data_IF_700382013461
#
_entry.id   IF_700382013461
#
_cell.length_a   1.000
_cell.length_b   1.000
_cell.length_c   1.000
_cell.angle_alpha   90.00
_cell.angle_beta   90.00
_cell.angle_gamma   90.00
#
_symmetry.space_group_name_H-M   'P 1'
#
loop_
_entity.id
_entity.type
_entity.pdbx_description
1 polymer ?
#
# COMPACT_ATOMS: atom_id res chain seq x y z
N UNK A 1 31.45 -11.60 -55.94
CA UNK A 1 30.76 -11.11 -56.84
C UNK A 1 29.92 -10.37 -56.06
N UNK A 2 30.41 -8.50 -56.19
CA UNK A 2 30.44 -7.82 -57.56
C UNK A 2 29.26 -7.43 -58.41
N UNK A 3 28.91 -6.17 -58.05
CA UNK A 3 27.93 -5.18 -58.65
C UNK A 3 26.50 -4.62 -58.15
N UNK A 4 26.24 -3.47 -58.41
CA UNK A 4 24.68 -3.19 -57.89
C UNK A 4 23.88 -2.66 -58.77
N UNK A 5 22.39 -2.15 -58.11
CA UNK A 5 21.63 -1.60 -58.87
C UNK A 5 21.21 -0.12 -58.54
N UNK A 6 21.39 0.92 -58.73
CA UNK A 6 20.84 2.18 -58.58
C UNK A 6 19.23 2.55 -59.12
N UNK A 7 18.37 2.81 -58.74
CA UNK A 7 17.45 3.82 -59.24
C UNK A 7 17.33 5.16 -58.32
N UNK A 8 16.89 6.58 -60.05
CA UNK A 8 17.07 7.87 -59.07
C UNK A 8 15.68 7.59 -59.31
N UNK A 9 15.32 9.01 -58.41
CA UNK A 9 13.45 9.56 -58.81
C UNK A 9 13.88 11.16 -58.10
N UNK A 10 13.65 12.27 -59.20
CA UNK A 10 14.06 13.16 -59.19
C UNK A 10 12.84 14.21 -59.71
N UNK A 11 12.01 14.74 -58.77
CA UNK A 11 11.10 16.20 -58.95
C UNK A 11 10.60 16.42 -57.83
N UNK A 12 10.86 17.53 -57.78
CA UNK A 12 10.96 18.82 -58.04
C UNK A 12 9.65 19.90 -58.49
N UNK A 13 9.42 20.33 -57.30
CA UNK A 13 8.02 22.19 -57.40
C UNK A 13 7.55 22.11 -57.93
N UNK A 14 5.71 22.41 -57.15
CA UNK A 14 5.78 23.88 -57.44
C UNK A 14 4.96 24.24 -56.18
N UNK A 15 4.83 25.23 -55.84
CA UNK A 15 4.14 26.00 -54.93
C UNK A 15 3.43 27.49 -55.25
N UNK A 16 2.42 27.44 -54.23
CA UNK A 16 1.11 28.51 -54.10
C UNK A 16 -0.29 27.76 -53.45
N UNK A 17 -0.24 28.74 -52.03
CA UNK A 17 0.20 29.93 -51.16
C UNK A 17 -1.25 30.88 -50.85
N UNK A 18 -1.08 31.40 -50.07
CA UNK A 18 -1.78 32.09 -48.90
C UNK A 18 -3.42 31.72 -48.70
N UNK A 19 -3.61 32.17 -47.57
CA UNK A 19 -3.19 33.35 -46.69
C UNK A 19 -4.44 33.34 -45.17
N UNK A 20 -3.79 33.93 -44.36
CA UNK A 20 -4.77 34.58 -43.00
C UNK A 20 -4.99 33.96 -41.79
N UNK A 21 -4.26 34.06 -41.34
CA UNK A 21 -4.76 34.19 -39.66
C UNK A 21 -3.91 35.76 -38.96
N UNK A 22 -5.15 36.17 -38.19
CA UNK A 22 -4.50 37.96 -37.96
C UNK A 22 -3.96 37.60 -36.41
N UNK A 23 -2.82 38.06 -36.64
CA UNK A 23 -2.29 38.43 -35.07
C UNK A 23 -2.98 39.96 -34.51
N UNK A 24 -2.88 39.78 -33.39
CA UNK A 24 -3.63 40.93 -32.17
C UNK A 24 -4.09 40.11 -30.92
N UNK A 25 -3.60 41.00 -29.98
CA UNK A 25 -2.93 41.34 -29.70
C UNK A 25 -1.63 41.39 -28.29
N UNK A 26 -0.63 41.42 -28.18
CA UNK A 26 0.18 41.65 -26.92
C UNK A 26 -0.81 42.55 -25.80
N UNK A 27 -1.25 41.65 -24.71
CA UNK A 27 -2.08 42.59 -24.11
C UNK A 27 -0.36 42.68 -22.34
N UNK A 28 -0.58 43.73 -21.71
CA UNK A 28 0.40 43.64 -21.18
C UNK A 28 0.30 43.62 -19.63
N UNK A 29 1.89 43.66 -18.82
CA UNK A 29 1.69 43.04 -17.38
C UNK A 29 0.46 42.98 -16.66
N UNK A 30 0.01 41.91 -16.26
CA UNK A 30 -0.44 41.75 -14.81
C UNK A 30 0.42 40.88 -14.25
N UNK A 31 1.42 41.99 -13.32
CA UNK A 31 2.15 41.43 -12.47
C UNK A 31 1.19 40.57 -10.67
N UNK A 32 0.27 40.06 -11.11
CA UNK A 32 -0.66 39.38 -10.28
C UNK A 32 0.02 38.79 -9.17
N UNK A 33 0.13 39.67 -7.96
CA UNK A 33 1.34 39.50 -7.27
C UNK A 33 1.00 37.99 -6.03
N UNK A 34 1.41 36.88 -6.30
CA UNK A 34 1.12 35.98 -5.12
C UNK A 34 1.65 36.71 -3.13
N UNK A 35 0.46 37.53 -3.32
CA UNK A 35 0.33 37.82 -1.97
C UNK A 35 -1.20 37.48 -1.60
N UNK A 36 -1.17 36.65 -0.53
CA UNK A 36 -1.95 36.13 0.51
C UNK A 36 -3.41 35.41 -0.44
N UNK A 37 -2.36 34.27 -0.86
CA UNK A 37 -3.61 32.99 0.07
C UNK A 37 -4.14 33.07 1.22
N UNK A 38 -5.08 33.03 1.86
CA UNK A 38 -5.35 33.92 2.68
C UNK A 38 -5.14 32.86 4.05
N UNK A 39 -4.51 33.21 4.95
CA UNK A 39 -4.09 32.40 6.34
C UNK A 39 -5.93 32.76 7.16
N UNK A 40 -6.46 32.01 6.63
CA UNK A 40 -7.68 31.27 7.34
C UNK A 40 -7.14 29.99 7.82
N UNK A 41 -7.42 30.35 9.46
CA UNK A 41 -7.28 28.91 10.23
C UNK A 41 -8.67 27.63 10.32
N UNK A 42 -8.59 27.61 8.84
CA UNK A 42 -9.68 26.24 9.05
C UNK A 42 -8.57 25.28 9.27
N UNK A 43 -8.75 23.91 10.27
CA UNK A 43 -7.97 22.92 10.30
C UNK A 43 -8.04 22.37 9.59
N UNK A 44 -7.06 22.20 8.42
CA UNK A 44 -6.67 21.30 7.13
C UNK A 44 -7.23 19.72 7.44
N UNK A 45 -8.23 19.32 6.70
CA UNK A 45 -8.61 17.62 6.51
C UNK A 45 -7.44 16.78 6.66
N UNK A 46 -6.79 17.28 5.69
CA UNK A 46 -4.97 16.37 5.40
C UNK A 46 -4.52 16.90 6.98
N UNK A 47 -4.25 15.70 7.35
CA UNK A 47 -3.14 16.24 8.54
C UNK A 47 -1.67 15.78 8.05
N UNK A 48 -1.84 15.19 6.61
CA UNK A 48 -0.32 14.58 6.14
C UNK A 48 -0.06 16.48 5.51
N UNK A 49 1.25 16.58 6.08
CA UNK A 49 1.50 17.79 5.58
C UNK A 49 3.06 17.43 4.63
N UNK A 50 3.03 18.40 3.71
CA UNK A 50 4.52 18.43 2.73
C UNK A 50 5.32 19.46 3.08
N UNK A 51 6.44 18.87 3.44
CA UNK A 51 7.55 20.10 3.66
C UNK A 51 8.39 20.78 2.55
N UNK A 52 8.46 21.56 2.38
CA UNK A 52 9.47 22.48 1.53
C UNK A 52 11.00 21.43 1.52
N UNK A 53 11.02 20.73 2.05
CA UNK A 53 12.19 19.60 1.65
C UNK A 53 11.51 18.41 0.44
N UNK A 54 10.51 18.83 0.50
CA UNK A 54 9.99 17.63 -0.50
C UNK A 54 9.28 16.39 -0.14
N UNK A 55 9.17 16.08 1.13
CA UNK A 55 9.18 15.17 2.27
C UNK A 55 7.51 15.60 2.55
N UNK A 56 6.57 14.21 1.92
CA UNK A 56 5.21 14.09 2.70
C UNK A 56 5.70 13.27 3.79
N UNK A 57 4.43 14.13 4.83
CA UNK A 57 4.56 12.99 6.24
C UNK A 57 2.86 12.54 6.68
N UNK A 58 2.95 11.68 7.11
CA UNK A 58 1.81 10.86 7.60
C UNK A 58 1.48 11.30 9.25
N UNK A 59 0.23 11.05 9.34
CA UNK A 59 -0.27 11.09 10.58
C UNK A 59 0.12 9.47 11.20
N UNK A 60 0.73 9.12 11.94
CA UNK A 60 0.51 7.76 12.80
C UNK A 60 -1.01 7.15 12.45
N UNK A 61 -0.87 5.84 12.73
CA UNK A 61 -2.11 5.26 12.63
C UNK A 61 -2.16 4.63 14.33
N UNK A 62 -0.80 4.60 15.12
CA UNK A 62 -0.85 4.64 16.30
C UNK A 62 -1.71 5.55 17.11
N UNK A 63 -1.51 6.53 16.62
CA UNK A 63 -2.25 8.02 17.27
C UNK A 63 -3.37 7.64 17.51
N UNK A 64 -4.35 6.83 16.89
CA UNK A 64 -5.89 6.28 16.88
C UNK A 64 -5.53 5.52 18.38
N UNK A 65 -4.70 4.64 18.76
CA UNK A 65 -4.76 3.88 19.83
C UNK A 65 -3.79 4.51 21.28
N UNK A 66 -3.91 4.54 22.64
CA UNK A 66 -3.63 4.57 23.82
C UNK A 66 -2.36 3.81 23.97
N UNK A 67 -0.88 4.00 23.05
CA UNK A 67 0.23 3.59 23.11
C UNK A 67 0.68 4.11 24.54
N UNK A 68 1.23 2.67 24.98
CA UNK A 68 1.96 3.19 26.40
C UNK A 68 3.49 3.65 26.17
N UNK A 69 3.81 4.55 27.49
CA UNK A 69 5.29 5.09 27.23
C UNK A 69 6.59 3.87 26.72
N UNK A 70 6.02 2.97 27.37
CA UNK A 70 7.08 1.82 27.15
C UNK A 70 7.21 1.31 25.32
N UNK A 71 5.78 1.00 25.07
CA UNK A 71 5.92 1.40 23.51
C UNK A 71 6.68 2.12 23.17
N UNK A 72 6.05 3.58 23.06
CA UNK A 72 6.57 4.34 22.72
C UNK A 72 8.19 4.75 22.48
N UNK A 73 8.63 4.27 23.69
CA UNK A 73 10.18 4.65 24.03
C UNK A 73 10.73 3.69 23.03
N UNK A 74 10.69 2.62 22.82
CA UNK A 74 11.04 2.18 21.97
C UNK A 74 10.46 1.78 20.12
N UNK A 75 10.35 2.93 19.83
CA UNK A 75 10.12 3.23 18.94
C UNK A 75 11.10 3.76 17.85
N UNK A 76 11.23 2.91 16.74
CA UNK A 76 12.53 3.02 15.99
C UNK A 76 12.46 3.70 14.64
N UNK A 77 12.78 4.98 14.10
CA UNK A 77 12.51 5.23 12.72
C UNK A 77 13.60 4.96 11.83
N UNK A 78 13.60 4.31 10.84
CA UNK A 78 14.69 4.22 9.83
C UNK A 78 14.43 4.97 9.06
N UNK A 79 15.38 5.49 7.67
CA UNK A 79 15.46 5.79 6.32
C UNK A 79 15.41 4.58 5.55
N UNK A 80 15.01 4.26 4.45
CA UNK A 80 14.45 3.35 3.56
C UNK A 80 14.70 3.84 2.27
N UNK A 81 15.44 3.49 1.50
CA UNK A 81 15.67 3.81 -0.26
C UNK A 81 14.84 2.38 -0.97
N UNK A 82 13.83 3.43 -1.67
CA UNK A 82 13.01 2.45 -2.28
C UNK A 82 14.24 2.44 -3.81
N UNK A 83 13.25 1.87 -4.93
CA UNK A 83 13.87 1.65 -6.11
C UNK A 83 12.52 2.15 -7.30
N UNK A 84 12.62 2.91 -8.06
CA UNK A 84 12.16 3.52 -8.73
C UNK A 84 11.80 2.68 -10.18
N UNK A 85 10.70 1.62 -10.42
CA UNK A 85 10.17 0.98 -11.14
C UNK A 85 8.96 0.96 -12.27
N UNK A 86 9.27 1.14 -13.38
CA UNK A 86 7.73 1.68 -14.09
C UNK A 86 7.49 3.07 -13.74
N UNK A 87 7.83 4.09 -13.36
CA UNK A 87 7.65 5.37 -13.05
C UNK A 87 6.88 5.56 -11.29
N UNK A 88 6.89 4.43 -10.57
CA UNK A 88 6.57 3.77 -9.72
C UNK A 88 7.50 3.96 -8.44
N UNK A 89 7.62 3.95 -7.47
CA UNK A 89 8.59 3.85 -6.27
C UNK A 89 8.17 2.33 -5.52
N UNK A 90 9.28 1.55 -5.65
CA UNK A 90 8.95 0.32 -5.07
C UNK A 90 9.19 0.09 -3.56
N UNK A 91 9.03 -0.12 -2.62
CA UNK A 91 9.31 -0.38 -1.14
C UNK A 91 9.87 -1.87 -0.84
N UNK A 92 10.95 -2.52 -0.34
CA UNK A 92 11.24 -3.22 -0.01
C UNK A 92 12.06 -3.75 1.55
N UNK A 93 11.32 -3.73 2.50
CA UNK A 93 11.60 -3.96 3.60
C UNK A 93 11.91 -5.58 4.14
N UNK A 94 13.02 -5.95 4.83
CA UNK A 94 13.13 -7.31 5.78
C UNK A 94 13.20 -6.69 6.91
N UNK A 95 13.32 -7.79 7.66
CA UNK A 95 13.79 -8.43 9.15
C UNK A 95 13.49 -9.34 9.68
N UNK A 96 13.61 -9.67 11.06
CA UNK A 96 13.47 -11.20 11.89
C UNK A 96 12.38 -11.16 13.00
N UNK A 97 11.54 -11.57 13.04
CA UNK A 97 10.13 -11.60 14.09
C UNK A 97 10.53 -13.22 14.87
N UNK A 98 10.82 -12.77 16.33
CA UNK A 98 10.04 -13.92 17.35
C UNK A 98 9.03 -14.50 17.39
N UNK A 99 8.79 -15.63 17.00
CA UNK A 99 6.82 -16.17 17.28
C UNK A 99 6.64 -15.85 18.71
N UNK A 100 7.40 -15.94 19.72
CA UNK A 100 7.41 -15.81 20.95
C UNK A 100 7.25 -14.35 21.21
N UNK A 101 7.51 -13.46 20.67
CA UNK A 101 8.05 -12.37 21.38
C UNK A 101 7.33 -11.39 20.89
N UNK A 102 7.40 -9.76 21.51
CA UNK A 102 6.04 -8.54 21.22
C UNK A 102 5.86 -8.44 19.68
N UNK A 103 4.83 -8.02 19.18
CA UNK A 103 4.08 -8.05 18.08
C UNK A 103 5.05 -6.68 17.65
N UNK A 104 5.27 -5.94 16.10
CA UNK A 104 6.08 -5.26 15.63
C UNK A 104 5.29 -4.67 14.35
N UNK A 105 4.92 -3.34 15.00
CA UNK A 105 4.03 -2.35 13.85
C UNK A 105 4.86 -1.94 13.07
N UNK A 106 5.66 -1.86 12.00
CA UNK A 106 6.09 -1.01 11.31
C UNK A 106 5.08 -0.33 10.00
N UNK A 107 5.36 1.40 10.41
CA UNK A 107 4.73 2.39 9.30
C UNK A 107 5.25 3.50 8.92
N UNK A 108 5.10 3.47 7.51
CA UNK A 108 5.81 4.40 6.65
C UNK A 108 5.07 6.14 7.39
N UNK A 109 6.02 6.50 7.96
CA UNK A 109 5.43 7.94 8.31
C UNK A 109 6.03 8.85 7.96
N UNK A 110 7.12 8.83 6.88
CA UNK A 110 7.39 10.06 5.41
C UNK A 110 7.72 9.39 4.73
N UNK A 111 7.07 9.86 3.14
CA UNK A 111 7.65 9.50 1.77
C UNK A 111 8.27 10.83 0.94
N UNK A 112 9.45 10.49 0.38
CA UNK A 112 9.97 11.45 -0.59
C UNK A 112 9.65 11.44 -1.98
N UNK A 113 8.88 11.83 -2.82
CA UNK A 113 8.30 11.22 -4.18
C UNK A 113 9.40 11.12 -5.51
N UNK A 114 10.51 12.24 -4.95
CA UNK A 114 11.97 12.25 -5.95
C UNK A 114 13.09 11.88 -6.13
N UNK A 115 13.07 11.33 -4.63
CA UNK A 115 13.91 10.38 -4.62
C UNK A 115 13.61 9.06 -4.02
N UNK A 116 11.92 8.50 -4.60
CA UNK A 116 11.97 7.31 -3.70
C UNK A 116 11.96 6.66 -2.66
N UNK A 117 12.55 8.29 -1.55
CA UNK A 117 12.70 7.64 0.03
C UNK A 117 11.79 7.70 1.04
N UNK A 118 12.04 6.35 1.60
CA UNK A 118 10.69 6.57 3.01
C UNK A 118 11.37 6.68 4.58
N UNK A 119 10.18 7.00 5.41
CA UNK A 119 10.94 6.82 6.86
C UNK A 119 10.16 5.84 7.75
N UNK A 120 10.47 4.65 8.24
CA UNK A 120 10.00 3.89 8.42
C UNK A 120 9.76 3.50 10.04
N UNK A 121 8.78 3.71 10.67
CA UNK A 121 8.70 3.52 11.83
C UNK A 121 8.50 2.41 12.97
N UNK A 122 9.85 1.62 13.39
CA UNK A 122 9.00 -0.05 14.07
C UNK A 122 8.66 0.99 15.72
N UNK A 123 7.45 -0.22 15.40
CA UNK A 123 7.22 0.38 17.33
C UNK A 123 6.92 -1.23 17.68
N UNK A 124 7.48 -1.60 19.15
CA UNK A 124 6.97 -2.81 19.41
C UNK A 124 6.03 -3.14 20.05
N UNK A 125 4.69 -3.51 20.06
CA UNK A 125 3.26 -3.57 20.71
C UNK A 125 2.75 -4.49 21.74
N UNK A 126 2.37 -4.41 22.67
CA UNK A 126 1.71 -5.06 23.76
C UNK A 126 0.40 -5.98 23.60
N UNK A 127 0.28 -6.80 23.99
CA UNK A 127 -1.05 -7.59 23.12
C UNK A 127 -2.14 -6.37 23.29
N UNK A 128 -2.51 -5.46 24.59
CA UNK A 128 -3.66 -4.84 24.13
C UNK A 128 -3.90 -3.74 23.25
N UNK A 129 -1.89 -3.48 22.65
CA UNK A 129 -1.99 -2.37 21.84
C UNK A 129 -2.38 -3.06 20.58
N UNK A 130 -1.98 -4.13 20.36
CA UNK A 130 -2.17 -5.55 18.96
C UNK A 130 -3.85 -5.28 18.43
N UNK A 131 -4.23 -5.58 19.96
CA UNK A 131 -5.65 -5.62 20.05
C UNK A 131 -6.51 -3.84 19.25
N UNK A 132 -6.22 -2.90 19.59
CA UNK A 132 -6.49 -1.66 19.73
C UNK A 132 -6.16 -1.42 17.80
N UNK A 133 -5.18 -1.39 17.33
CA UNK A 133 -4.67 -1.36 16.04
C UNK A 133 -5.37 -2.23 15.42
N UNK A 134 -5.83 -3.59 16.02
CA UNK A 134 -6.81 -4.26 14.88
C UNK A 134 -8.00 -3.71 14.95
N UNK A 135 -8.59 -2.81 16.02
CA UNK A 135 -10.34 -2.29 16.11
C UNK A 135 -10.02 -1.00 15.28
N UNK A 136 -9.01 -0.47 15.15
CA UNK A 136 -9.13 0.77 14.23
C UNK A 136 -9.12 0.87 12.64
N UNK A 137 -8.95 -0.91 12.30
CA UNK A 137 -9.20 -1.19 10.80
C UNK A 137 -10.56 -1.60 11.13
N UNK A 138 -11.79 -2.16 11.93
CA UNK A 138 -12.89 -2.70 11.84
C UNK A 138 -13.80 -1.09 12.09
N UNK A 139 -13.66 -0.45 12.23
CA UNK A 139 -14.34 0.59 12.12
C UNK A 139 -14.86 1.34 11.36
N UNK A 140 -14.87 0.97 9.78
CA UNK A 140 -15.30 1.28 8.07
C UNK A 140 -16.42 0.14 8.70
N UNK A 141 -17.88 0.47 8.49
CA UNK A 141 -19.11 -0.33 8.85
C UNK A 141 -18.86 -1.85 7.99
N UNK A 142 -18.75 -2.60 9.10
CA UNK A 142 -18.91 -3.78 8.20
C UNK A 142 -20.44 -4.45 7.84
N UNK A 143 -19.82 -4.62 6.32
CA UNK A 143 -20.75 -5.30 5.31
C UNK A 143 -19.32 -6.61 5.00
N UNK A 144 -19.16 -7.76 6.01
CA UNK A 144 -18.98 -8.66 5.46
C UNK A 144 -19.39 -9.07 3.57
N UNK A 145 -18.94 -8.26 3.29
CA UNK A 145 -18.65 -8.71 1.77
C UNK A 145 -18.24 -9.37 0.90
N UNK A 146 -18.98 -11.01 1.23
CA UNK A 146 -18.50 -12.19 0.35
C UNK A 146 -18.22 -11.63 -1.14
N UNK A 147 -17.17 -10.89 -1.25
CA UNK A 147 -16.38 -10.93 -2.73
C UNK A 147 -17.51 -10.45 -3.97
N UNK A 148 -17.57 -8.84 -3.68
CA UNK A 148 -18.23 -8.14 -4.72
C UNK A 148 -18.11 -8.83 -5.96
N UNK A 149 -19.06 -8.80 -6.79
CA UNK A 149 -19.05 -9.76 -7.99
C UNK A 149 -18.53 -9.45 -9.52
N UNK A 150 -17.46 -8.65 -9.42
CA UNK A 150 -16.55 -7.78 -10.57
C UNK A 150 -15.42 -9.50 -10.49
N UNK A 151 -15.26 -10.30 -10.91
CA UNK A 151 -14.92 -10.88 -11.53
C UNK A 151 -13.31 -10.84 -11.59
N UNK A 152 -12.76 -11.32 -10.30
CA UNK A 152 -12.20 -12.76 -10.70
C UNK A 152 -12.03 -13.72 -9.01
N UNK A 153 -12.68 -15.08 -9.64
CA UNK A 153 -12.85 -15.61 -8.39
C UNK A 153 -10.84 -16.20 -7.70
N UNK A 154 -10.41 -15.64 -6.36
CA UNK A 154 -9.06 -16.18 -6.49
C UNK A 154 -9.09 -17.93 -6.41
N UNK A 155 -7.60 -17.87 -6.72
CA UNK A 155 -7.64 -19.48 -7.05
C UNK A 155 -7.63 -19.88 -5.79
N UNK A 156 -8.73 -20.73 -5.19
CA UNK A 156 -8.88 -21.48 -4.05
C UNK A 156 -7.49 -22.70 -4.44
N UNK A 157 -6.56 -22.48 -3.02
CA UNK A 157 -5.74 -23.30 -2.51
C UNK A 157 -6.14 -24.17 -1.50
N UNK A 158 -6.58 -25.82 -2.14
CA UNK A 158 -7.29 -26.25 -1.24
C UNK A 158 -7.28 -26.30 0.50
N UNK A 159 -8.25 -27.15 1.18
CA UNK A 159 -8.47 -26.71 2.25
C UNK A 159 -7.44 -27.91 3.40
N UNK A 160 -7.67 -27.83 4.34
CA UNK A 160 -7.58 -28.33 5.78
C UNK A 160 -7.67 -29.28 5.62
N UNK A 161 -6.93 -31.05 5.71
CA UNK A 161 -6.88 -32.32 6.39
C UNK A 161 -6.71 -32.43 7.40
N UNK A 162 -7.76 -32.65 8.34
CA UNK A 162 -7.54 -33.17 9.42
C UNK A 162 -7.02 -34.32 9.85
N UNK A 163 -5.62 -34.33 10.69
CA UNK A 163 -4.84 -35.43 11.28
C UNK A 163 -5.77 -36.47 11.53
N UNK A 164 -6.50 -37.85 10.81
CA UNK A 164 -7.24 -38.70 11.62
C UNK A 164 -6.52 -40.16 11.92
N UNK A 165 -6.41 -40.54 12.82
CA UNK A 165 -6.64 -42.21 13.75
C UNK A 165 -5.33 -41.67 14.71
N UNK A 166 -5.26 -42.82 15.58
CA UNK A 166 -4.54 -42.52 16.75
C UNK A 166 -3.46 -43.36 17.43
N UNK A 167 -2.39 -42.71 18.38
CA UNK A 167 -1.63 -43.00 19.31
C UNK A 167 0.00 -43.83 18.45
N UNK A 168 1.00 -42.80 19.09
CA UNK A 168 2.06 -43.88 19.88
C UNK A 168 2.84 -42.61 20.66
N UNK A 169 3.14 -42.43 21.98
CA UNK A 169 3.58 -41.82 22.61
C UNK A 169 5.31 -41.36 22.32
N UNK A 170 5.84 -40.16 22.55
CA UNK A 170 7.04 -39.57 22.92
C UNK A 170 8.04 -40.12 21.46
N UNK A 171 7.72 -39.21 20.73
CA UNK A 171 8.58 -37.95 19.96
C UNK A 171 8.29 -36.88 20.99
N UNK A 172 9.52 -36.23 21.64
CA UNK A 172 9.11 -34.57 22.14
C UNK A 172 8.24 -34.26 21.41
N UNK A 173 7.16 -33.47 21.35
CA UNK A 173 6.39 -32.87 20.68
C UNK A 173 6.87 -31.62 20.32
N UNK A 174 7.05 -31.93 19.02
CA UNK A 174 7.72 -30.78 18.02
C UNK A 174 6.85 -29.71 18.35
N UNK A 175 7.39 -28.28 19.02
CA UNK A 175 7.13 -26.92 19.64
C UNK A 175 6.73 -26.56 18.11
N UNK A 176 5.07 -26.19 18.02
CA UNK A 176 3.98 -26.37 16.86
C UNK A 176 4.48 -24.12 16.98
N UNK A 177 5.01 -23.79 16.24
CA UNK A 177 5.42 -22.31 15.80
C UNK A 177 4.58 -21.79 14.44
N UNK A 178 4.16 -20.88 15.10
CA UNK A 178 3.52 -19.72 13.79
C UNK A 178 3.56 -17.92 13.68
N UNK A 179 3.53 -17.67 12.69
CA UNK A 179 4.23 -16.02 12.83
C UNK A 179 3.09 -15.30 11.58
N UNK A 180 2.96 -14.05 11.57
CA UNK A 180 2.20 -13.64 10.53
C UNK A 180 2.96 -12.67 9.84
N UNK A 181 2.37 -11.92 9.01
CA UNK A 181 3.19 -10.80 8.62
C UNK A 181 1.52 -10.36 7.76
N UNK A 182 1.30 -9.16 8.16
CA UNK A 182 0.06 -8.24 7.27
C UNK A 182 0.40 -7.00 7.11
N UNK A 183 0.06 -6.82 5.78
CA UNK A 183 0.61 -5.41 5.33
C UNK A 183 -0.70 -4.67 5.05
N UNK A 184 -0.84 -3.54 5.03
CA UNK A 184 -2.24 -2.33 5.26
C UNK A 184 -1.40 -1.64 4.59
N UNK A 185 -2.63 -1.03 3.76
CA UNK A 185 -2.59 0.59 2.97
C UNK A 185 -3.40 1.46 3.50
N UNK A 186 -3.48 3.09 3.86
CA UNK A 186 -4.18 3.41 4.65
C UNK A 186 -3.98 4.43 4.11
N UNK A 187 -5.11 5.76 4.24
CA UNK A 187 -5.71 6.70 3.64
C UNK A 187 -5.33 7.79 4.48
N UNK A 188 -5.18 9.11 3.89
CA UNK A 188 -4.66 9.98 4.39
C UNK A 188 -5.69 10.39 5.87
N UNK A 189 -6.62 9.65 5.88
CA UNK A 189 -7.64 10.19 7.99
C UNK A 189 -7.02 9.09 8.45
N UNK A 190 -6.18 7.77 7.77
CA UNK A 190 -5.84 6.51 9.04
C UNK A 190 -7.06 5.44 8.80
N UNK A 191 -8.20 5.51 7.38
CA UNK A 191 -8.91 4.13 6.71
C UNK A 191 -8.05 3.22 6.38
N UNK A 192 -8.36 2.05 6.89
CA UNK A 192 -7.88 0.85 6.16
C UNK A 192 -8.12 1.11 4.84
N UNK A 193 -7.76 1.16 3.84
CA UNK A 193 -8.16 1.01 1.98
C UNK A 193 -7.91 -0.42 1.47
N UNK A 194 -6.62 -1.50 1.74
CA UNK A 194 -6.72 -2.69 1.82
C UNK A 194 -5.24 -3.40 2.60
N UNK A 195 -6.23 -4.64 2.76
CA UNK A 195 -4.43 -5.23 3.47
C UNK A 195 -4.40 -6.89 2.81
N UNK A 196 -3.18 -7.47 3.44
CA UNK A 196 -2.84 -8.84 2.68
C UNK A 196 -2.39 -9.36 3.85
N UNK A 197 -3.23 -10.61 4.20
CA UNK A 197 -2.42 -11.44 5.37
C UNK A 197 -1.10 -12.72 5.02
N UNK A 198 -0.24 -12.39 5.26
CA UNK A 198 0.72 -13.82 5.35
C UNK A 198 0.86 -14.57 6.53
N UNK A 199 0.43 -16.00 6.39
CA UNK A 199 0.15 -16.90 8.02
C UNK A 199 0.82 -17.78 7.55
N UNK A 200 1.74 -18.27 8.39
CA UNK A 200 2.62 -19.51 8.28
C UNK A 200 3.33 -20.55 9.58
N UNK A 201 2.03 -21.14 9.99
CA UNK A 201 2.97 -22.56 11.05
C UNK A 201 4.45 -23.53 10.45
N UNK A 202 4.70 -23.68 11.51
CA UNK A 202 5.84 -24.60 10.63
C UNK A 202 6.33 -25.21 12.71
N UNK A 203 6.32 -26.81 12.36
CA UNK A 203 7.06 -27.30 13.79
C UNK A 203 8.26 -27.37 13.82
N UNK A 204 9.15 -26.93 14.83
CA UNK A 204 10.50 -26.20 15.52
C UNK A 204 11.53 -27.48 14.60
N UNK A 205 11.55 -28.57 14.22
CA UNK A 205 12.14 -29.21 14.28
C UNK A 205 11.89 -30.48 12.68
N UNK A 206 10.52 -29.92 12.25
CA UNK A 206 10.50 -30.07 10.68
C UNK A 206 9.45 -30.11 10.06
N UNK A 207 8.95 -30.20 8.65
CA UNK A 207 7.72 -30.07 8.08
C UNK A 207 6.60 -30.80 8.86
N UNK A 208 5.34 -30.44 8.83
CA UNK A 208 4.29 -29.79 7.86
C UNK A 208 4.57 -27.94 7.90
N UNK A 209 4.02 -27.48 7.22
CA UNK A 209 3.88 -26.20 7.14
C UNK A 209 2.24 -25.66 6.77
N UNK A 210 1.91 -24.67 7.68
CA UNK A 210 0.11 -24.29 7.07
C UNK A 210 -0.06 -23.23 7.47
N UNK A 211 -1.13 -22.80 6.45
CA UNK A 211 -1.35 -21.37 5.80
C UNK A 211 -2.75 -20.96 5.96
N UNK A 212 -3.14 -19.80 6.40
CA UNK A 212 -4.19 -19.45 6.05
C UNK A 212 -4.41 -18.42 5.09
N UNK A 213 -5.90 -18.40 4.22
CA UNK A 213 -6.57 -17.59 3.37
C UNK A 213 -6.57 -16.20 3.70
N UNK A 214 -5.74 -14.75 2.58
CA UNK A 214 -5.28 -13.96 2.93
C UNK A 214 -6.96 -13.34 2.85
N UNK A 215 -6.70 -12.27 3.56
CA UNK A 215 -7.72 -11.37 3.60
C UNK A 215 -7.90 -10.12 2.77
N UNK A 216 -9.17 -9.31 2.34
CA UNK A 216 -8.61 -8.34 1.23
C UNK A 216 -10.28 -7.72 1.50
N UNK A 217 -10.11 -6.18 1.65
CA UNK A 217 -11.62 -5.43 2.22
C UNK A 217 -11.00 -3.98 2.05
N UNK A 218 -12.10 -3.34 1.53
CA UNK A 218 -12.47 -2.17 1.59
C UNK A 218 -13.84 -1.85 1.16
N UNK A 219 -15.15 -1.30 1.73
CA UNK A 219 -16.09 -1.06 1.79
C UNK A 219 -16.66 -0.10 2.14
N UNK A 220 -16.67 1.50 1.66
CA UNK A 220 -17.10 2.55 2.34
C UNK A 220 -18.32 3.29 1.91
N UNK A 221 -19.12 2.98 2.20
CA UNK A 221 -20.45 3.98 1.42
C UNK A 221 -20.05 5.69 2.31
N UNK A 222 -19.34 7.00 1.56
CA UNK A 222 -19.01 8.22 1.90
C UNK A 222 -19.98 8.87 1.90
N UNK A 223 -20.33 9.75 3.02
CA UNK A 223 -21.16 10.59 2.42
C UNK A 223 -19.95 12.38 2.51
N UNK A 224 -21.03 12.90 1.72
CA UNK A 224 -20.62 14.44 1.07
C UNK A 224 -20.92 15.66 1.96
N UNK A 225 -20.17 16.92 2.25
CA UNK A 225 -20.98 18.05 2.53
C UNK A 225 -22.28 18.54 1.50
N UNK A 226 -22.80 18.03 0.46
CA UNK A 226 -23.51 17.73 -0.07
C UNK A 226 -24.68 17.07 0.12
N UNK A 227 -24.18 15.92 1.19
CA UNK A 227 -25.26 14.90 1.53
C UNK A 227 -25.20 13.71 0.70
N UNK A 228 -24.69 13.50 -0.88
CA UNK A 228 -25.05 12.21 -1.26
C UNK A 228 -24.21 11.17 -1.14
N UNK A 229 -24.09 10.06 -1.31
CA UNK A 229 -23.53 9.15 -0.95
C UNK A 229 -22.38 8.44 -2.08
N UNK A 230 -21.52 8.16 -1.88
CA UNK A 230 -20.72 7.97 -3.18
C UNK A 230 -20.20 6.38 -2.70
N UNK A 231 -19.77 5.38 -2.94
CA UNK A 231 -19.66 4.04 -3.28
C UNK A 231 -17.99 3.99 -3.72
N UNK A 232 -17.21 4.02 -3.10
CA UNK A 232 -16.08 4.23 -3.11
C UNK A 232 -14.97 2.52 -2.70
N UNK A 233 -14.51 2.00 -3.56
CA UNK A 233 -14.13 0.35 -3.35
C UNK A 233 -12.96 0.03 -3.91
N UNK A 234 -12.29 -0.29 -3.22
CA UNK A 234 -10.78 -1.24 -3.65
C UNK A 234 -10.89 -2.65 -3.34
N UNK A 235 -10.68 -3.08 -4.82
CA UNK A 235 -11.21 -4.24 -5.08
C UNK A 235 -9.94 -5.49 -5.81
N UNK A 236 -9.87 -6.49 -5.30
CA UNK A 236 -9.20 -8.33 -5.28
C UNK A 236 -9.11 -7.69 -7.19
N UNK A 237 -7.95 -7.34 -7.91
CA UNK A 237 -7.64 -7.66 -9.15
C UNK A 237 -6.91 -9.22 -9.67
N UNK A 238 -5.98 -9.37 -8.76
CA UNK A 238 -4.79 -10.60 -9.39
C UNK A 238 -4.17 -10.65 -7.66
N UNK A 239 -3.79 -12.21 -7.86
CA UNK A 239 -2.46 -12.09 -7.12
C UNK A 239 -2.13 -13.90 -7.28
N UNK A 240 -1.06 -14.55 -6.36
CA UNK A 240 -0.44 -15.72 -6.25
C UNK A 240 -0.02 -15.65 -4.85
N UNK A 241 0.21 -17.06 -4.86
CA UNK A 241 1.13 -18.01 -3.67
C UNK A 241 2.02 -18.72 -4.37
N UNK A 242 3.03 -18.77 -3.69
CA UNK A 242 4.58 -19.69 -3.91
C UNK A 242 4.73 -20.10 -2.21
N UNK A 243 5.41 -21.75 -2.80
CA UNK A 243 5.84 -22.32 -1.04
C UNK A 243 7.16 -23.06 -1.76
N UNK A 244 8.11 -22.63 -1.03
CA UNK A 244 8.98 -23.22 -1.29
C UNK A 244 9.88 -23.93 -0.20
N UNK A 245 9.94 -25.15 0.56
CA UNK A 245 10.75 -25.56 1.83
C UNK A 245 10.29 -24.66 2.56
N UNK A 246 11.01 -24.18 3.32
CA UNK A 246 10.70 -23.31 4.66
C UNK A 246 10.18 -21.90 4.49
N UNK A 247 10.17 -21.24 2.92
CA UNK A 247 9.57 -19.90 2.66
C UNK A 247 7.75 -19.95 2.14
N UNK A 248 6.67 -19.03 2.49
CA UNK A 248 5.56 -18.95 1.68
C UNK A 248 6.00 -17.48 1.17
N UNK A 249 5.33 -16.99 0.17
CA UNK A 249 5.28 -15.76 -0.73
C UNK A 249 4.09 -15.71 -1.24
N UNK A 250 3.01 -14.64 -0.57
CA UNK A 250 1.82 -13.95 -1.55
C UNK A 250 1.88 -12.46 -1.76
N UNK A 251 1.39 -12.03 -3.47
CA UNK A 251 1.18 -11.36 -4.12
C UNK A 251 -0.36 -10.99 -4.17
N UNK A 252 -0.54 -9.66 -4.19
CA UNK A 252 -2.03 -8.84 -4.50
C UNK A 252 -2.26 -8.03 -4.67
N UNK A 253 -2.60 -7.70 -6.49
CA UNK A 253 -2.96 -6.51 -6.75
C UNK A 253 -4.48 -6.19 -6.28
N UNK A 254 -4.84 -4.56 -5.54
CA UNK A 254 -6.02 -3.79 -5.39
C UNK A 254 -5.96 -3.18 -6.21
N UNK A 255 -7.15 -2.68 -7.03
CA UNK A 255 -7.41 -1.79 -7.68
C UNK A 255 -8.48 -1.22 -6.85
N UNK A 256 -8.19 0.55 -7.07
CA UNK A 256 -9.48 1.30 -6.82
C UNK A 256 -9.68 2.17 -7.90
N UNK A 257 -10.93 2.28 -8.82
CA UNK A 257 -10.98 2.83 -9.64
C UNK A 257 -11.53 4.39 -9.71
N UNK A 258 -12.01 5.13 -8.34
CA UNK A 258 -12.24 6.06 -8.05
C UNK A 258 -11.30 6.71 -7.30
N UNK A 259 -10.63 6.39 -6.51
CA UNK A 259 -9.85 6.67 -5.31
C UNK A 259 -9.50 8.25 -5.60
N UNK A 260 -9.14 9.18 -6.73
CA UNK A 260 -8.88 10.50 -6.77
C UNK A 260 -10.28 10.81 -6.72
N UNK A 261 -11.63 10.65 -6.87
CA UNK A 261 -12.70 10.84 -6.40
C UNK A 261 -12.87 11.09 -5.06
N UNK A 262 -12.63 10.15 -4.34
CA UNK A 262 -12.26 10.28 -2.57
C UNK A 262 -11.51 11.52 -2.35
N UNK A 263 -10.17 11.78 -2.89
CA UNK A 263 -9.37 12.87 -2.63
C UNK A 263 -9.96 13.93 -3.11
N UNK A 264 -10.42 14.05 -4.42
CA UNK A 264 -11.47 15.26 -4.72
C UNK A 264 -12.21 15.52 -3.57
N UNK A 265 -12.98 14.76 -3.25
CA UNK A 265 -13.83 14.40 -2.53
C UNK A 265 -13.89 15.42 -0.88
N UNK A 266 -13.03 14.43 -0.45
CA UNK A 266 -12.44 15.22 0.99
C UNK A 266 -11.94 16.17 1.52
N UNK A 267 -10.87 16.18 0.26
CA UNK A 267 -9.85 17.32 0.19
C UNK A 267 -9.54 18.55 -0.73
N UNK A 268 -10.73 18.30 -1.51
CA UNK A 268 -10.90 19.58 -2.62
C UNK A 268 -9.57 19.30 -3.52
N UNK A 269 -9.76 21.01 -4.20
CA UNK A 269 -8.55 20.97 -5.60
C UNK A 269 -7.26 21.05 -4.49
N UNK A 270 -7.19 21.38 -3.23
CA UNK A 270 -6.07 20.73 -2.46
C UNK A 270 -5.55 19.38 -2.20
N UNK A 271 -6.24 18.50 -1.99
CA UNK A 271 -5.71 16.74 -2.25
C UNK A 271 -5.51 16.52 -3.76
N UNK A 272 -6.22 17.52 -4.84
CA UNK A 272 -6.01 17.04 -6.47
C UNK A 272 -4.22 17.44 -6.37
N UNK A 273 -4.25 18.87 -5.71
CA UNK A 273 -2.89 19.11 -6.44
C UNK A 273 -1.80 18.43 -5.74
N UNK A 274 -1.71 17.80 -4.57
CA UNK A 274 -1.55 17.26 -3.44
C UNK A 274 -0.92 16.10 -4.47
N UNK A 275 -1.54 15.65 -5.31
CA UNK A 275 -1.50 14.21 -6.04
C UNK A 275 -0.77 14.14 -7.38
N UNK A 276 -0.64 16.01 -7.15
CA UNK A 276 0.32 16.05 -8.77
C UNK A 276 -0.71 16.22 -10.33
N UNK A 277 -1.95 16.55 -9.86
CA UNK A 277 -3.01 16.77 -10.89
C UNK A 277 -3.11 15.16 -12.13
N UNK A 278 -3.36 14.06 -11.50
CA UNK A 278 -3.63 13.27 -11.99
C UNK A 278 -4.79 13.20 -12.82
N UNK A 279 -4.55 12.96 -14.22
CA UNK A 279 -5.69 12.72 -15.07
C UNK A 279 -6.36 11.75 -14.87
N UNK A 280 -5.86 10.11 -14.36
CA UNK A 280 -6.75 8.81 -14.45
C UNK A 280 -7.17 8.50 -12.74
N UNK A 281 -8.50 8.58 -12.62
CA UNK A 281 -8.76 8.15 -11.04
C UNK A 281 -8.35 7.02 -10.47
N UNK A 282 -7.64 6.10 -10.90
CA UNK A 282 -7.35 4.68 -10.56
C UNK A 282 -6.36 4.93 -10.07
N UNK A 283 -6.44 3.78 -8.37
CA UNK A 283 -5.25 3.69 -8.04
C UNK A 283 -4.75 2.37 -7.41
N UNK A 284 -3.68 1.72 -7.55
CA UNK A 284 -3.74 0.41 -7.89
C UNK A 284 -2.25 0.19 -6.45
N UNK A 285 -2.93 -0.70 -5.57
CA UNK A 285 -1.75 -0.94 -4.36
C UNK A 285 -1.32 -3.00 -4.56
N UNK A 286 -0.65 -2.80 -4.56
CA UNK A 286 0.48 -4.22 -4.42
C UNK A 286 1.00 -4.98 -3.39
N UNK A 287 0.61 -5.62 -2.34
CA UNK A 287 1.49 -6.54 -2.15
C UNK A 287 2.45 -7.74 -2.15
N UNK A 288 3.16 -7.68 -2.45
CA UNK A 288 4.50 -9.04 -1.99
C UNK A 288 5.09 -9.44 -1.03
N UNK A 289 4.38 -9.68 -0.22
CA UNK A 289 4.66 -10.27 1.45
C UNK A 289 5.68 -12.11 1.29
N UNK A 290 6.49 -11.82 1.91
CA UNK A 290 6.86 -13.63 2.30
C UNK A 290 7.06 -13.18 4.12
N UNK A 291 6.87 -15.13 4.20
CA UNK A 291 7.52 -15.40 5.47
C UNK A 291 8.31 -16.47 5.75
N UNK A 292 9.54 -16.66 6.24
CA UNK A 292 10.82 -17.53 5.93
C UNK A 292 10.99 -18.25 7.43
N UNK A 293 10.35 -19.73 7.73
CA UNK A 293 11.20 -20.20 9.19
C UNK A 293 12.05 -20.12 9.91
N UNK A 294 12.07 -20.05 10.61
CA UNK A 294 13.68 -19.87 11.32
C UNK A 294 14.15 -19.88 12.74
N UNK A 295 13.64 -21.67 13.13
CA UNK A 295 13.05 -22.13 14.10
C UNK A 295 12.22 -21.45 15.43
N UNK A 296 12.97 -21.08 16.24
CA UNK A 296 11.77 -19.85 17.21
C UNK A 296 11.48 -18.25 16.03
N UNK A 297 11.86 -18.21 15.20
CA UNK A 297 11.86 -16.72 14.65
C UNK A 297 11.23 -16.93 13.34
N UNK A 298 11.03 -15.81 12.20
CA UNK A 298 10.86 -16.40 11.10
C UNK A 298 11.36 -14.77 10.63
N UNK A 299 11.73 -15.20 9.35
CA UNK A 299 12.74 -13.93 8.54
C UNK A 299 10.98 -13.49 7.62
N UNK A 300 10.75 -11.85 7.67
CA UNK A 300 9.50 -11.66 6.67
C UNK A 300 10.36 -10.60 5.70
N UNK A 301 9.45 -10.52 4.48
CA UNK A 301 10.39 -9.83 3.29
C UNK A 301 9.47 -9.32 2.60
N UNK A 302 8.72 -8.09 2.34
CA UNK A 302 7.82 -7.76 1.76
C UNK A 302 8.49 -6.39 0.14
N UNK A 303 8.08 -6.43 -0.98
CA UNK A 303 8.50 -5.90 -1.92
C UNK A 303 7.72 -5.39 -2.90
N UNK A 304 6.36 -4.15 -1.55
CA UNK A 304 5.51 -3.61 -2.17
C UNK A 304 5.76 -2.51 -3.22
N UNK A 305 4.47 -2.28 -3.51
CA UNK A 305 4.17 -1.02 -4.54
C UNK A 305 2.64 -0.56 -4.54
N UNK A 306 2.60 1.47 -4.32
CA UNK A 306 1.48 2.00 -4.94
C UNK A 306 1.82 2.64 -6.21
N UNK A 307 1.04 2.10 -7.12
CA UNK A 307 0.86 3.38 -8.23
C UNK A 307 -0.89 4.19 -8.48
N UNK A 308 -0.30 5.30 -9.60
CA UNK A 308 -1.94 5.49 -10.14
C UNK A 308 -2.21 6.51 -9.08
N UNK A 309 -3.45 7.52 -9.12
CA UNK A 309 -3.81 8.95 -8.70
C UNK A 309 -3.72 8.51 -7.12
N UNK A 310 -3.19 9.60 -6.71
CA UNK A 310 -3.15 9.75 -5.55
C UNK A 310 -2.28 9.05 -4.58
N UNK A 311 -1.79 8.02 -4.54
CA UNK A 311 -0.87 6.98 -4.23
C UNK A 311 -0.14 7.46 -3.71
N UNK A 312 0.17 8.57 -3.55
CA UNK A 312 1.81 9.44 -2.88
C UNK A 312 0.91 9.42 -1.25
N UNK A 313 -0.17 10.04 -1.10
CA UNK A 313 -0.83 10.27 -0.19
C UNK A 313 -1.40 9.15 0.84
N UNK A 314 -1.29 7.88 0.08
CA UNK A 314 -1.79 7.15 1.15
C UNK A 314 0.06 6.02 1.77
N UNK A 315 -0.40 5.70 2.43
CA UNK A 315 0.55 4.80 3.51
C UNK A 315 1.19 3.82 3.79
N UNK A 316 1.74 3.04 3.84
CA UNK A 316 1.88 1.42 4.47
C UNK A 316 2.21 1.29 5.66
N UNK A 317 1.26 0.12 6.43
CA UNK A 317 1.46 -0.14 7.40
C UNK A 317 1.88 -1.88 7.71
N UNK A 318 2.27 -2.27 8.43
CA UNK A 318 3.05 -3.54 8.09
C UNK A 318 2.96 -4.40 9.83
N UNK A 319 2.35 -5.35 9.84
CA UNK A 319 1.77 -5.83 11.20
C UNK A 319 2.40 -7.14 11.28
N UNK A 320 3.62 -7.29 12.21
CA UNK A 320 4.41 -8.77 12.27
C UNK A 320 4.16 -9.25 13.68
N UNK A 321 3.76 -10.59 13.98
CA UNK A 321 4.23 -11.18 15.27
C UNK A 321 4.00 -12.91 15.06
N UNK A 322 3.88 -13.37 16.04
CA UNK A 322 3.79 -14.49 16.69
C UNK A 322 1.95 -15.29 16.56
N UNK A 323 1.68 -16.39 16.45
CA UNK A 323 0.29 -16.58 15.93
C UNK A 323 0.00 -16.32 14.44
N UNK A 324 -1.47 -16.62 14.60
CA UNK A 324 -2.32 -16.43 13.33
C UNK A 324 -2.87 -15.07 13.40
N UNK A 325 -2.62 -13.83 12.45
CA UNK A 325 -3.63 -12.65 12.63
C UNK A 325 -5.14 -13.47 10.99
#
# INVERSE_FOLDING_TARGET
MRRPTLYAGLALITALGMSGVTALPAHADTTAGLTNLATGDAPSPLQITTGSDGWIRYPSVLAKINLSPGSKGKAQTRTVKGSLKGGTCSFELSGTAAANGPELYLEETAYHPASCTFEVTTTPLTPGESQGLAAVGATSGGVSVESSSRASTPPQSTEWVAPSAAASPTLAAAASVTGHVQGQWWDPINIKIAHQTVNMGWNYYASPYTWKRNTYGFAAWLPTPTGVWIYDETYYKSGWTSKSGAKFTAAATMQNDSFLYWVLYTFGAGGWAACGFPSSPRANFNFNESITAAGWNFNYTLSDSKSGACTNLVHHGLNVGGGYA
#
